data_IF_518211853906
#
_entry.id   IF_518211853906
#
_cell.length_a   1.000
_cell.length_b   1.000
_cell.length_c   1.000
_cell.angle_alpha   90.00
_cell.angle_beta   90.00
_cell.angle_gamma   90.00
#
_symmetry.space_group_name_H-M   'P 1'
#
loop_
_entity.id
_entity.type
_entity.pdbx_description
1 polymer ?
#
# COMPACT_ATOMS: atom_id res chain seq x y z
N UNK A 1 9.96 -30.51 27.54
CA UNK A 1 8.91 -29.21 28.16
C UNK A 1 8.90 -28.48 26.92
N UNK A 2 8.19 -29.09 25.50
CA UNK A 2 7.66 -27.86 24.09
C UNK A 2 6.65 -27.42 24.48
N UNK A 3 7.15 -25.86 25.14
CA UNK A 3 5.88 -25.39 25.02
C UNK A 3 5.75 -24.20 24.07
N UNK A 4 4.03 -25.37 22.97
CA UNK A 4 4.63 -24.23 21.44
C UNK A 4 3.85 -23.01 22.10
N UNK A 5 4.56 -21.98 21.95
CA UNK A 5 3.86 -20.69 21.87
C UNK A 5 2.61 -20.57 20.77
N UNK A 6 1.39 -20.71 21.43
CA UNK A 6 0.27 -19.95 20.52
C UNK A 6 0.40 -18.95 19.24
N UNK A 7 0.52 -19.10 18.67
CA UNK A 7 0.79 -17.85 17.73
C UNK A 7 -0.57 -16.84 17.62
N UNK A 8 -0.45 -15.72 18.38
CA UNK A 8 -0.68 -14.83 18.55
C UNK A 8 -1.79 -14.54 16.98
N UNK A 9 -2.92 -14.32 17.12
CA UNK A 9 -3.69 -14.13 15.65
C UNK A 9 -3.35 -13.02 15.42
N UNK A 10 -3.15 -12.92 13.82
CA UNK A 10 -2.45 -11.80 13.66
C UNK A 10 -3.37 -10.75 13.69
N UNK A 11 -2.46 -9.37 14.31
CA UNK A 11 -3.46 -8.48 14.56
C UNK A 11 -4.26 -7.10 13.52
N UNK A 12 -5.21 -7.21 13.31
CA UNK A 12 -5.95 -6.59 12.31
C UNK A 12 -5.62 -5.35 11.98
N UNK A 13 -5.06 -4.74 10.73
CA UNK A 13 -5.28 -3.38 10.93
C UNK A 13 -6.46 -2.44 10.16
N UNK A 14 -6.50 -1.94 9.91
CA UNK A 14 -7.83 -0.28 9.31
C UNK A 14 -6.99 -0.36 8.04
N UNK A 15 -7.00 -1.19 6.67
CA UNK A 15 -6.56 -0.48 5.35
C UNK A 15 -6.60 1.28 5.53
N UNK A 16 -5.68 2.50 5.78
CA UNK A 16 -5.86 3.62 5.21
C UNK A 16 -5.77 3.70 3.96
N UNK A 17 -7.24 4.68 3.21
CA UNK A 17 -7.11 5.31 2.23
C UNK A 17 -5.62 6.15 1.43
N UNK A 18 -5.09 6.13 0.46
CA UNK A 18 -4.28 6.60 -0.42
C UNK A 18 -4.43 6.93 -1.51
N UNK A 19 -5.28 6.77 -1.49
CA UNK A 19 -6.48 7.11 -2.85
C UNK A 19 -6.05 8.58 -3.40
N UNK A 20 -5.46 9.70 -4.02
CA UNK A 20 -5.50 10.96 -4.57
C UNK A 20 -3.70 11.35 -3.49
N UNK A 21 -3.62 10.78 -2.90
CA UNK A 21 -2.09 11.07 -2.21
C UNK A 21 -1.07 10.91 -3.53
N UNK A 22 0.09 11.51 -3.26
CA UNK A 22 1.43 11.33 -3.78
C UNK A 22 1.71 9.84 -3.46
N UNK A 23 2.42 9.28 -3.98
CA UNK A 23 2.74 7.82 -3.52
C UNK A 23 3.73 7.56 -2.61
N UNK A 24 4.76 8.66 -2.35
CA UNK A 24 5.41 8.47 -1.05
C UNK A 24 4.45 8.80 0.32
N UNK A 25 3.32 10.13 0.52
CA UNK A 25 2.82 9.69 1.36
C UNK A 25 1.68 8.58 1.41
N UNK A 26 1.19 7.78 0.28
CA UNK A 26 0.32 7.00 0.72
C UNK A 26 1.34 5.83 1.02
N UNK A 27 2.44 5.65 1.01
CA UNK A 27 3.30 4.52 1.19
C UNK A 27 3.79 4.87 2.72
N UNK A 28 4.18 5.93 2.81
CA UNK A 28 4.05 6.00 4.73
C UNK A 28 3.03 5.96 5.71
N UNK A 29 1.85 6.57 4.90
CA UNK A 29 0.42 6.07 5.68
C UNK A 29 0.37 4.53 5.77
N UNK A 30 0.55 3.95 5.06
CA UNK A 30 0.11 2.35 4.35
C UNK A 30 1.27 1.64 5.97
N UNK A 31 2.64 2.39 5.33
CA UNK A 31 3.40 1.19 6.21
C UNK A 31 3.00 1.63 7.94
N UNK A 32 2.78 2.87 8.64
CA UNK A 32 2.41 3.65 9.77
C UNK A 32 1.11 2.43 10.17
N UNK A 33 0.14 2.18 9.46
CA UNK A 33 -0.91 1.24 9.94
C UNK A 33 -0.04 -0.19 10.30
N UNK A 34 1.16 -0.52 9.45
CA UNK A 34 1.28 -1.75 9.83
C UNK A 34 1.30 -2.52 8.25
N UNK A 35 1.14 -2.02 7.35
CA UNK A 35 1.03 -3.15 5.83
C UNK A 35 2.39 -2.39 5.55
N UNK A 36 3.02 -3.79 4.07
CA UNK A 36 3.73 -3.79 3.31
C UNK A 36 3.43 -3.30 1.90
N UNK A 37 4.08 -2.38 1.67
CA UNK A 37 4.10 -2.30 0.24
C UNK A 37 4.62 -2.21 -0.76
N UNK A 38 3.67 -3.19 -2.09
CA UNK A 38 4.52 -3.79 -2.65
C UNK A 38 4.74 -2.75 -3.83
N UNK A 39 5.34 -3.45 -5.30
CA UNK A 39 6.01 -2.31 -6.28
C UNK A 39 4.70 -1.93 -6.95
N UNK A 40 4.17 -0.43 -7.00
CA UNK A 40 3.24 -0.17 -7.50
C UNK A 40 2.91 -0.64 -9.07
N UNK A 41 1.89 -0.55 -9.56
CA UNK A 41 1.34 -0.91 -11.05
C UNK A 41 1.21 0.71 -11.69
N UNK A 42 2.18 0.71 -12.76
CA UNK A 42 1.92 2.23 -14.00
C UNK A 42 0.48 2.32 -14.11
N UNK A 43 -0.89 3.05 -13.91
CA UNK A 43 -1.74 3.44 -14.58
C UNK A 43 -1.91 3.21 -16.19
N UNK A 44 -0.72 4.20 -16.86
CA UNK A 44 -0.45 3.83 -18.42
C UNK A 44 -0.33 2.49 -18.82
N UNK A 45 0.13 2.13 -18.18
CA UNK A 45 0.69 0.03 -18.84
C UNK A 45 1.98 0.41 -19.26
N UNK A 46 2.50 1.74 -19.13
CA UNK A 46 3.78 2.00 -19.47
C UNK A 46 4.87 1.27 -18.87
N UNK A 47 4.67 0.12 -17.23
CA UNK A 47 5.55 -0.29 -16.70
C UNK A 47 7.06 0.32 -16.44
N UNK A 48 6.35 1.70 -16.03
CA UNK A 48 7.49 2.43 -15.67
C UNK A 48 7.62 2.45 -13.95
N UNK A 49 8.78 2.69 -13.71
CA UNK A 49 9.10 2.62 -12.14
C UNK A 49 9.12 3.94 -11.36
N UNK A 50 8.12 4.28 -10.56
CA UNK A 50 8.38 5.49 -10.12
C UNK A 50 9.95 6.07 -9.19
N UNK A 51 10.45 6.64 -9.75
CA UNK A 51 12.10 7.17 -9.63
C UNK A 51 11.58 8.02 -8.45
N UNK A 52 10.92 8.59 -8.32
CA UNK A 52 10.57 10.24 -7.93
C UNK A 52 9.13 9.74 -7.08
N UNK A 53 8.53 8.94 -6.28
CA UNK A 53 7.59 8.73 -6.21
C UNK A 53 6.65 10.01 -5.57
N UNK A 54 6.82 10.85 -5.62
CA UNK A 54 6.05 12.36 -5.14
C UNK A 54 5.45 12.93 -6.06
N UNK A 55 6.39 12.47 -7.66
CA UNK A 55 5.60 12.80 -8.69
C UNK A 55 4.64 12.48 -9.41
N UNK A 56 3.76 11.05 -9.02
CA UNK A 56 3.39 9.98 -9.18
C UNK A 56 2.31 10.17 -7.67
N UNK A 57 0.80 10.40 -8.50
CA UNK A 57 -0.42 10.68 -7.27
C UNK A 57 -0.92 8.73 -7.50
N UNK A 58 -1.45 8.38 -6.65
CA UNK A 58 -2.12 7.24 -6.30
C UNK A 58 -3.73 7.27 -6.44
N UNK A 59 -4.10 6.34 -7.90
CA UNK A 59 -4.93 6.34 -8.50
C UNK A 59 -5.95 5.38 -8.35
N UNK A 60 -5.33 4.39 -7.26
CA UNK A 60 -6.11 3.14 -6.83
C UNK A 60 -5.22 2.14 -5.79
N UNK A 61 -6.32 1.83 -4.87
CA UNK A 61 -5.46 0.75 -4.41
C UNK A 61 -5.77 -0.73 -4.12
N UNK A 62 -5.62 -1.90 -4.15
CA UNK A 62 -6.39 -3.29 -4.37
C UNK A 62 -7.22 -3.01 -3.33
N UNK A 63 -6.30 -3.58 -1.86
CA UNK A 63 -7.08 -3.51 -0.25
C UNK A 63 -8.04 -2.12 -0.07
N UNK A 64 -9.25 -2.33 -0.22
CA UNK A 64 -10.44 -1.54 -0.21
C UNK A 64 -10.22 -0.52 1.33
N UNK A 65 -9.83 0.95 1.04
CA UNK A 65 -9.94 1.44 2.66
C UNK A 65 -11.22 1.60 3.56
N UNK A 66 -10.65 1.60 4.65
CA UNK A 66 -11.59 1.22 6.13
C UNK A 66 -11.96 -0.04 6.30
N UNK A 67 -11.19 -1.58 5.36
CA UNK A 67 -11.08 -2.76 5.59
C UNK A 67 -9.97 -2.84 6.49
N UNK A 68 -10.70 -4.30 7.49
CA UNK A 68 -9.59 -5.19 8.14
C UNK A 68 -9.07 -5.98 7.58
N UNK A 69 -7.65 -6.03 7.53
CA UNK A 69 -6.74 -7.07 6.98
C UNK A 69 -5.80 -7.50 8.23
N UNK A 70 -4.83 -8.76 8.08
CA UNK A 70 -3.85 -8.68 8.65
C UNK A 70 -2.89 -8.00 8.99
N UNK A 71 -2.48 -7.38 10.24
CA UNK A 71 -0.73 -6.87 9.43
C UNK A 71 -0.30 -7.83 9.09
N UNK A 72 0.55 -6.97 8.23
CA UNK A 72 1.35 -7.78 7.77
C UNK A 72 1.38 -7.99 5.92
N UNK A 73 -0.32 -7.44 5.50
CA UNK A 73 -0.81 -7.67 4.50
C UNK A 73 -0.20 -6.64 3.36
N UNK A 74 -0.26 -7.22 2.21
CA UNK A 74 0.78 -6.73 1.25
C UNK A 74 -0.43 -5.40 0.82
N UNK A 75 0.09 -4.49 0.26
CA UNK A 75 -0.70 -3.30 -0.28
C UNK A 75 -0.40 -2.90 -2.04
N UNK A 76 -1.08 -2.61 -2.76
CA UNK A 76 -0.59 -2.65 -4.18
C UNK A 76 -1.13 -1.37 -4.96
N UNK A 77 -0.36 -0.08 -4.50
CA UNK A 77 -0.90 0.80 -5.74
C UNK A 77 -0.71 1.48 -6.96
N UNK A 78 -1.71 1.60 -7.22
CA UNK A 78 -1.95 2.02 -9.29
C UNK A 78 -1.96 3.38 -8.85
N UNK A 79 -0.38 3.77 -9.71
CA UNK A 79 -0.07 5.57 -9.82
C UNK A 79 -0.08 5.49 -10.69
N UNK A 80 -0.53 7.41 -11.51
CA UNK A 80 0.05 7.85 -12.60
C UNK A 80 0.83 8.97 -12.12
N UNK A 81 1.59 8.88 -13.03
CA UNK A 81 2.54 10.07 -12.69
C UNK A 81 1.87 11.72 -13.42
N UNK A 82 1.92 12.80 -12.92
CA UNK A 82 1.45 14.10 -12.61
C UNK A 82 1.28 14.42 -13.95
N UNK A 83 2.51 14.27 -14.80
CA UNK A 83 2.70 14.91 -16.19
C UNK A 83 1.83 13.88 -17.20
N UNK A 84 1.09 12.84 -16.71
CA UNK A 84 0.65 12.49 -18.02
C UNK A 84 -0.77 12.56 -18.03
N UNK A 85 -1.31 13.36 -19.00
CA UNK A 85 -2.75 13.88 -19.01
C UNK A 85 -4.08 12.50 -18.80
#
# INVERSE_FOLDING_TARGET
MTTTKAAAAPAKVVVPNGVGLDYQSAQDLWRAAGLHVAPATDATGAHRLPLVDANWVVVSQDLKAGTKVAADSFITATVKKYSDS
#
